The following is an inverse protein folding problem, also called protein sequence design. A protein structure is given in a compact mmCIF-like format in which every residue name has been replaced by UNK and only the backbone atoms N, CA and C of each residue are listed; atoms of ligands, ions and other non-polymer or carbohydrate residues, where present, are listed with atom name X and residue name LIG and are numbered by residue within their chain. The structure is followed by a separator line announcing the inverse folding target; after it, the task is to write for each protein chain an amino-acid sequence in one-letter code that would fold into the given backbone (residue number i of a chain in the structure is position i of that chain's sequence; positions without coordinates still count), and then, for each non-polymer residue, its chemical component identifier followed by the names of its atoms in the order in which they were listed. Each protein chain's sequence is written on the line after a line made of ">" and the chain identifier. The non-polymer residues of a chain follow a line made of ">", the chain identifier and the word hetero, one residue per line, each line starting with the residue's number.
data_IF_792096243630
#
_entry.id   IF_792096243630
#
_cell.length_a   1.000
_cell.length_b   1.000
_cell.length_c   1.000
_cell.angle_alpha   90.00
_cell.angle_beta   90.00
_cell.angle_gamma   90.00
#
_symmetry.space_group_name_H-M   'P 1'
#
loop_
_entity.id
_entity.type
_entity.pdbx_description
1 polymer ?
#
# COMPACT_ATOMS: atom_id res chain seq x y z
N UNK A 1 -6.69 -4.10 6.39
CA UNK A 1 -8.31 -4.20 6.36
C UNK A 1 -9.33 -3.02 5.76
N UNK A 2 -9.55 -2.54 4.84
CA UNK A 2 -10.90 -1.66 4.68
C UNK A 2 -12.32 -1.99 4.67
N UNK A 3 -13.37 -1.68 5.32
CA UNK A 3 -14.45 -1.90 5.51
C UNK A 3 -15.46 -1.47 3.95
N UNK A 4 -14.90 -0.86 3.77
CA UNK A 4 -14.65 -0.04 2.08
C UNK A 4 -14.17 0.12 0.88
N UNK A 5 -14.33 0.58 -0.14
CA UNK A 5 -14.08 0.54 -1.61
C UNK A 5 -12.42 0.51 -1.32
N UNK A 6 -11.62 0.01 -2.55
CA UNK A 6 -10.35 -0.01 -2.45
C UNK A 6 -10.11 1.24 -3.61
N UNK A 7 -8.97 2.08 -2.64
CA UNK A 7 -8.83 3.45 -3.25
C UNK A 7 -7.47 3.83 -3.72
N UNK A 8 -7.14 4.59 -3.87
CA UNK A 8 -5.38 5.10 -4.06
C UNK A 8 -5.53 5.76 -2.48
N UNK A 9 -6.30 6.37 -2.02
CA UNK A 9 -6.28 6.91 -0.83
C UNK A 9 -6.40 5.79 0.37
N UNK A 10 -7.00 4.90 0.44
CA UNK A 10 -6.94 3.42 0.86
C UNK A 10 -5.81 3.03 1.37
N UNK A 11 -5.16 2.69 -0.21
CA UNK A 11 -3.48 2.35 0.26
C UNK A 11 -2.83 3.02 0.17
N UNK A 12 -2.64 4.15 0.12
CA UNK A 12 -1.55 5.59 0.84
C UNK A 12 -2.04 5.41 2.66
N UNK A 13 -3.08 5.28 3.06
CA UNK A 13 -3.49 5.48 3.93
C UNK A 13 -2.69 4.51 4.87
N UNK A 14 -2.87 3.15 4.32
CA UNK A 14 -2.71 2.17 5.12
C UNK A 14 -1.25 1.76 5.06
N UNK A 15 -0.24 2.44 4.37
CA UNK A 15 0.74 2.74 4.32
C UNK A 15 0.98 3.58 5.34
N UNK A 16 0.50 4.66 5.51
CA UNK A 16 0.97 5.65 6.73
C UNK A 16 0.74 4.87 7.52
N UNK A 17 -0.79 4.01 8.27
CA UNK A 17 -1.00 3.36 9.14
C UNK A 17 0.10 2.60 9.64
N UNK A 18 0.69 1.70 8.50
CA UNK A 18 1.57 0.93 8.97
C UNK A 18 3.71 1.47 9.37
N UNK A 19 3.55 2.68 9.17
CA UNK A 19 4.85 2.99 9.15
C UNK A 19 4.38 3.69 10.47
N UNK A 20 3.51 4.19 11.31
CA UNK A 20 3.37 4.68 12.38
C UNK A 20 2.98 3.33 13.30
N UNK A 21 1.92 2.44 13.25
CA UNK A 21 2.04 1.38 13.92
C UNK A 21 3.54 0.64 14.20
N UNK A 22 4.25 -0.20 13.05
CA UNK A 22 4.86 -1.15 13.24
C UNK A 22 6.44 -0.96 12.46
N UNK A 23 6.13 0.24 11.46
CA UNK A 23 7.67 0.74 10.56
C UNK A 23 8.46 1.45 11.52
N UNK A 24 8.44 2.69 12.14
CA UNK A 24 8.92 3.24 13.32
C UNK A 24 9.84 2.44 14.32
N UNK A 25 9.05 1.40 14.82
CA UNK A 25 9.51 0.90 15.64
C UNK A 25 10.59 0.18 15.09
N UNK A 26 10.69 -1.25 14.03
CA UNK A 26 12.08 -1.51 13.20
C UNK A 26 12.71 -0.49 12.58
N UNK A 27 12.32 0.63 12.59
CA UNK A 27 13.24 1.80 11.49
C UNK A 27 13.23 3.17 11.65
N UNK A 28 13.40 3.73 12.85
CA UNK A 28 13.23 4.58 13.70
C UNK A 28 13.73 6.05 13.17
N UNK A 29 14.79 5.83 12.17
CA UNK A 29 15.39 6.95 11.39
C UNK A 29 15.29 6.58 9.90
N UNK A 30 14.25 6.30 9.20
CA UNK A 30 13.72 5.72 7.89
C UNK A 30 13.31 7.02 7.28
N UNK A 31 14.11 7.32 6.23
CA UNK A 31 14.26 8.41 5.05
C UNK A 31 13.46 8.50 4.31
N UNK A 32 13.03 7.14 3.28
CA UNK A 32 13.45 6.35 2.22
C UNK A 32 12.26 5.15 2.30
N UNK A 33 11.21 4.90 1.89
CA UNK A 33 10.42 3.48 1.84
C UNK A 33 10.65 2.79 0.46
N UNK A 34 10.89 1.86 0.20
CA UNK A 34 10.85 1.11 -1.37
C UNK A 34 9.20 0.37 -1.43
N UNK A 35 8.55 0.38 -2.03
CA UNK A 35 7.50 -0.36 -2.11
C UNK A 35 7.19 -0.78 -3.12
N UNK A 36 7.27 -1.98 -3.34
CA UNK A 36 6.94 -3.27 -4.37
C UNK A 36 4.83 -3.46 -4.71
N UNK A 37 5.06 -2.34 -5.89
CA UNK A 37 3.31 -2.80 -6.17
C UNK A 37 3.07 -3.69 -7.52
N UNK A 38 1.71 -4.31 -7.76
CA UNK A 38 1.43 -4.90 -8.60
C UNK A 38 1.03 -3.44 -9.75
N UNK A 39 0.59 -3.36 -10.93
CA UNK A 39 0.49 -2.33 -12.08
C UNK A 39 -0.75 -1.96 -12.33
N UNK A 40 -1.75 -2.67 -11.02
CA UNK A 40 -3.06 -2.79 -11.46
C UNK A 40 -3.89 -1.62 -10.21
N UNK A 41 -5.46 -1.27 -10.44
CA UNK A 41 -6.51 -1.22 -9.38
C UNK A 41 -5.97 -0.06 -8.78
N UNK A 42 -6.27 -0.13 -7.23
CA UNK A 42 -6.19 1.29 -6.91
C UNK A 42 -4.90 1.68 -6.66
N UNK A 43 -3.68 0.94 -6.62
CA UNK A 43 -2.09 1.26 -6.81
C UNK A 43 -1.26 1.58 -8.55
N UNK A 44 -2.43 1.74 -9.53
CA UNK A 44 -2.17 1.54 -10.86
C UNK A 44 -1.00 2.63 -10.92
N UNK A 45 -0.20 2.29 -11.88
CA UNK A 45 1.52 2.98 -12.22
C UNK A 45 0.58 4.05 -13.28
N UNK A 46 -0.35 3.84 -13.68
CA UNK A 46 -0.94 4.86 -14.94
C UNK A 46 -1.84 5.96 -14.73
N UNK A 47 -2.99 5.63 -13.47
CA UNK A 47 -3.73 6.76 -12.67
C UNK A 47 -3.04 7.71 -12.01
N UNK A 48 -3.09 9.02 -11.96
CA UNK A 48 -2.53 10.22 -11.45
C UNK A 48 -2.87 10.21 -10.15
N UNK A 49 -4.50 9.85 -10.02
CA UNK A 49 -4.60 9.47 -8.28
C UNK A 49 -4.01 9.05 -7.16
N UNK A 50 -3.40 7.78 -7.48
CA UNK A 50 -2.57 7.19 -6.77
C UNK A 50 -1.28 8.06 -6.30
N UNK A 51 -1.03 8.65 -7.15
CA UNK A 51 0.74 9.67 -7.22
C UNK A 51 -0.27 10.92 -6.66
N UNK A 52 -1.18 11.29 -6.80
CA UNK A 52 -1.79 12.11 -5.81
C UNK A 52 -1.92 12.07 -4.33
N UNK A 53 -2.43 10.78 -3.78
CA UNK A 53 -2.32 10.11 -2.59
C UNK A 53 -0.89 9.66 -1.96
N UNK A 54 -0.38 9.58 -2.60
CA UNK A 54 1.16 9.23 -2.33
C UNK A 54 1.74 10.67 -2.05
N UNK A 55 1.66 11.92 -3.04
CA UNK A 55 2.05 12.92 -2.24
C UNK A 55 1.92 13.65 -1.33
N UNK A 56 0.57 13.33 -0.71
CA UNK A 56 0.05 14.10 0.60
C UNK A 56 0.28 12.71 1.32
N UNK A 57 0.60 12.13 1.40
CA UNK A 57 1.22 10.75 2.26
C UNK A 57 2.32 11.44 2.39
N UNK A 58 3.61 11.73 1.60
CA UNK A 58 5.21 11.45 2.12
C UNK A 58 5.40 13.17 2.46
N UNK A 59 4.55 13.96 1.96
CA UNK A 59 4.46 15.72 2.85
C UNK A 59 3.81 15.37 4.07
N UNK A 60 3.01 14.65 4.25
CA UNK A 60 2.89 14.49 5.94
C UNK A 60 3.79 13.27 6.96
N UNK A 61 4.49 12.62 6.15
CA UNK A 61 5.09 11.62 6.80
C UNK A 61 6.58 12.38 6.92
N UNK A 62 7.04 13.07 6.01
CA UNK A 62 8.40 13.68 5.80
C UNK A 62 9.39 12.39 5.37
N UNK A 63 8.66 11.71 4.55
CA UNK A 63 9.75 9.90 4.15
C UNK A 63 9.32 10.10 3.00
N UNK A 64 10.49 9.95 2.03
CA UNK A 64 10.28 9.51 0.37
C UNK A 64 9.54 8.26 0.24
N UNK A 65 9.20 7.88 -0.82
CA UNK A 65 8.17 7.06 -1.44
C UNK A 65 8.71 6.55 -2.53
N UNK A 66 9.78 5.17 -3.00
CA UNK A 66 10.08 4.68 -4.57
C UNK A 66 8.96 4.22 -4.04
N UNK A 67 7.69 4.04 -5.35
CA UNK A 67 7.26 2.99 -5.81
C UNK A 67 7.96 2.13 -7.21
N UNK A 68 8.05 0.59 -6.89
CA UNK A 68 8.55 0.05 -8.08
C UNK A 68 7.21 -1.23 -8.73
N UNK A 69 6.70 -0.70 -9.39
CA UNK A 69 5.88 -2.06 -10.28
C UNK A 69 6.47 -2.68 -11.29
N UNK A 70 5.57 -3.93 -10.68
CA UNK A 70 5.91 -5.29 -11.22
C UNK A 70 5.16 -4.74 -12.51
N UNK A 71 5.39 -4.85 -13.61
CA UNK A 71 4.64 -5.38 -14.94
C UNK A 71 3.39 -6.12 -15.00
N UNK A 72 2.69 -5.85 -15.65
CA UNK A 72 1.36 -6.74 -16.02
C UNK A 72 1.70 -8.46 -15.96
N UNK A 73 0.84 -8.90 -15.48
CA UNK A 73 1.10 -10.50 -15.68
C UNK A 73 2.11 -10.99 -15.08
N UNK A 74 2.97 -10.36 -14.68
CA UNK A 74 3.94 -10.57 -13.50
C UNK A 74 4.00 -10.94 -11.97
N UNK A 75 3.01 -10.46 -11.43
CA UNK A 75 2.50 -10.43 -10.28
C UNK A 75 2.67 -11.60 -8.89
N UNK A 76 2.97 -13.24 -10.09
CA UNK A 76 3.58 -14.26 -9.39
C UNK A 76 4.98 -13.58 -8.70
N UNK A 77 5.68 -12.81 -8.95
CA UNK A 77 7.53 -12.54 -8.86
C UNK A 77 6.90 -11.63 -7.35
N UNK A 78 5.94 -11.25 -7.20
CA UNK A 78 5.69 -10.56 -5.54
C UNK A 78 5.74 -11.15 -4.87
N UNK A 79 6.65 -10.81 -3.87
CA UNK A 79 6.95 -11.80 -2.73
C UNK A 79 5.71 -12.28 -1.79
N UNK A 80 5.05 -11.26 -1.71
CA UNK A 80 3.56 -11.33 -0.87
C UNK A 80 2.69 -12.26 -1.18
N UNK A 81 2.78 -12.50 -2.43
CA UNK A 81 1.94 -13.30 -3.64
C UNK A 81 2.40 -15.61 -2.56
N UNK A 82 3.13 -15.39 -2.77
CA UNK A 82 3.67 -16.84 -2.09
C UNK A 82 4.21 -17.22 -0.67
N UNK A 83 4.50 -15.37 -0.27
CA UNK A 83 4.71 -15.46 1.38
C UNK A 83 4.30 -15.29 2.29
N UNK A 84 2.77 -14.84 1.68
CA UNK A 84 1.82 -14.27 2.30
C UNK A 84 0.37 -14.97 2.50
N UNK A 85 0.02 -14.44 1.17
CA UNK A 85 -1.26 -14.53 0.36
C UNK A 85 -1.88 -16.25 0.57
N UNK A 86 -0.62 -17.15 0.66
CA UNK A 86 -0.97 -18.33 1.03
C UNK A 86 -1.48 -18.75 2.03
N UNK A 87 -1.09 -18.06 3.14
CA UNK A 87 -1.20 -17.92 4.29
C UNK A 87 -2.32 -17.98 5.19
N UNK A 88 -2.70 -16.56 4.63
CA UNK A 88 -3.49 -16.21 4.71
C UNK A 88 -5.12 -17.21 4.27
N UNK A 89 -5.08 -17.37 2.88
CA UNK A 89 -5.92 -18.11 2.32
C UNK A 89 -6.37 -19.41 3.02
N UNK A 90 -5.51 -19.98 3.87
CA UNK A 90 -5.65 -21.72 4.55
C UNK A 90 -6.33 -21.19 5.77
N UNK A 91 -5.84 -19.94 6.44
CA UNK A 91 -6.33 -19.86 7.49
C UNK A 91 -7.67 -19.27 7.70
N UNK A 92 -8.36 -18.85 6.09
CA UNK A 92 -9.48 -18.56 6.09
C UNK A 92 -10.58 -20.02 5.56
N UNK A 93 -10.07 -20.95 5.30
CA UNK A 93 -10.72 -21.69 4.08
C UNK A 93 -11.85 -22.23 5.33
N UNK A 94 -12.62 -22.52 4.71
CA UNK A 94 -13.90 -23.24 5.24
C UNK A 94 -14.38 -22.27 6.47
N UNK A 95 -14.20 -21.01 6.17
CA UNK A 95 -14.98 -20.29 7.51
C UNK A 95 -15.87 -19.68 6.85
N UNK A 96 -17.26 -18.92 7.82
CA UNK A 96 -17.77 -18.45 7.28
C UNK A 96 -18.28 -17.11 8.00
N UNK A 97 -17.63 -15.68 6.88
CA UNK A 97 -17.28 -15.13 7.77
C UNK A 97 -18.46 -14.18 8.33
N UNK A 98 -18.46 -14.40 9.75
CA UNK A 98 -19.83 -13.49 9.75
C UNK A 98 -19.63 -11.94 10.67
N UNK A 99 -18.15 -11.37 10.53
CA UNK A 99 -18.00 -9.87 11.17
C UNK A 99 -16.31 -9.70 10.08
N UNK A 100 -16.19 -8.33 10.37
CA UNK A 100 -14.72 -8.00 10.22
C UNK A 100 -14.07 -7.86 11.28
N UNK A 101 -14.16 -8.48 12.47
CA UNK A 101 -13.37 -8.86 13.19
C UNK A 101 -12.91 -10.15 13.05
N UNK A 102 -14.26 -11.46 13.40
CA UNK A 102 -13.58 -12.52 12.91
C UNK A 102 -12.68 -12.47 11.97
N UNK A 103 -12.73 -12.21 10.69
CA UNK A 103 -11.83 -12.18 9.40
C UNK A 103 -10.26 -11.79 10.07
N UNK A 104 -9.97 -10.60 11.08
CA UNK A 104 -9.14 -9.65 11.75
C UNK A 104 -8.63 -11.10 12.09
N UNK A 105 -9.35 -11.86 13.41
CA UNK A 105 -8.30 -12.63 14.00
C UNK A 105 -8.39 -13.56 13.13
N UNK A 106 -8.60 -14.82 12.05
CA UNK A 106 -8.41 -15.55 11.40
C UNK A 106 -7.15 -15.24 10.76
N UNK A 107 -7.32 -13.58 10.26
CA UNK A 107 -5.61 -13.40 9.29
C UNK A 107 -4.67 -13.65 10.37
N UNK A 108 -4.60 -12.68 11.14
CA UNK A 108 -3.36 -12.69 12.66
C UNK A 108 -3.23 -13.95 13.05
N UNK A 109 -4.12 -15.07 12.73
CA UNK A 109 -3.69 -16.19 13.31
C UNK A 109 -3.16 -17.18 12.25
N UNK A 110 -2.49 -16.49 11.25
CA UNK A 110 -2.07 -17.27 9.66
C UNK A 110 -0.67 -17.41 10.24
N UNK A 111 0.14 -18.90 11.10
CA UNK A 111 1.37 -18.96 11.53
C UNK A 111 2.51 -19.22 10.22
N UNK A 112 3.31 -19.00 10.36
CA UNK A 112 4.28 -19.65 9.28
C UNK A 112 5.13 -20.55 9.76
N UNK A 113 6.13 -21.33 9.58
CA UNK A 113 6.97 -22.47 9.75
C UNK A 113 7.96 -21.27 9.97
N UNK A 114 8.21 -20.10 9.39
CA UNK A 114 9.61 -19.80 9.55
C UNK A 114 9.42 -18.28 10.67
N UNK A 115 8.25 -18.50 11.57
CA UNK A 115 8.29 -17.57 12.66
C UNK A 115 7.19 -15.92 12.24
N UNK A 116 7.20 -15.78 10.67
CA UNK A 116 6.60 -14.72 10.20
C UNK A 116 5.30 -14.53 11.13
N UNK A 117 5.01 -13.84 11.78
CA UNK A 117 3.26 -13.22 12.41
C UNK A 117 2.89 -12.01 11.45
N UNK A 118 1.85 -12.24 11.38
CA UNK A 118 0.35 -11.15 10.56
C UNK A 118 -0.62 -10.10 11.90
N UNK A 119 -0.15 -9.16 11.20
CA UNK A 119 -0.76 -8.06 11.87
C UNK A 119 -1.94 -7.40 10.72
N UNK A 120 -3.03 -7.44 11.63
CA UNK A 120 -4.32 -6.99 10.73
C UNK A 120 -5.03 -5.29 11.12
N UNK A 121 -4.85 -4.48 10.72
CA UNK A 121 -5.81 -3.24 10.86
C UNK A 121 -6.79 -2.91 10.35
N UNK A 122 -8.25 -2.83 11.01
CA UNK A 122 -9.36 -2.79 10.36
C UNK A 122 -9.36 -0.83 10.52
N UNK A 123 -9.41 -0.99 8.84
CA UNK A 123 -9.60 0.92 8.53
C UNK A 123 -11.04 0.97 8.67
N UNK A 124 -11.62 1.79 9.58
CA UNK A 124 -13.54 2.16 9.37
C UNK A 124 -13.87 3.78 8.22
N UNK A 125 -12.57 4.26 7.99
CA UNK A 125 -12.63 5.52 7.35
C UNK A 125 -13.51 5.24 5.92
N UNK A 126 -14.33 6.13 5.35
CA UNK A 126 -15.12 5.48 4.06
C UNK A 126 -13.88 6.32 3.27
N UNK A 127 -14.40 5.55 2.04
CA UNK A 127 -13.07 5.61 0.71
C UNK A 127 -14.04 6.11 -0.44
N UNK A 128 -14.14 7.69 -0.86
CA UNK A 128 -15.17 7.82 -2.20
C UNK A 128 -13.75 6.93 -3.70
N UNK A 129 -14.96 6.64 -4.46
CA UNK A 129 -14.52 6.10 -5.88
C UNK A 129 -14.72 7.36 -6.69
N UNK A 130 -14.28 7.76 -7.80
CA UNK A 130 -14.46 8.38 -9.08
C UNK A 130 -13.67 9.62 -8.78
N UNK A 131 -13.29 9.73 -7.58
CA UNK A 131 -12.35 11.28 -7.30
C UNK A 131 -11.61 11.56 -8.13
N UNK A 132 -11.73 12.78 -8.82
CA UNK A 132 -10.75 13.19 -10.25
C UNK A 132 -10.01 13.92 -9.50
N UNK A 133 -8.18 13.54 -10.24
CA UNK A 133 -7.13 14.55 -9.32
C UNK A 133 -7.95 16.11 -10.26
N UNK A 134 -7.32 16.70 -8.71
CA UNK A 134 -7.95 18.60 -9.26
C UNK A 134 -6.60 19.14 -10.68
N UNK A 135 -7.20 20.19 -11.33
CA UNK A 135 -6.69 20.18 -12.41
C UNK A 135 -5.27 20.69 -12.39
N UNK A 136 -5.23 21.65 -11.30
CA UNK A 136 -3.45 22.33 -10.92
C UNK A 136 -2.84 21.21 -10.25
N UNK A 137 -2.86 19.73 -10.35
CA UNK A 137 -2.19 18.55 -9.82
C UNK A 137 -0.85 18.57 -10.45
N UNK A 138 -0.76 18.26 -11.58
CA UNK A 138 0.68 17.92 -12.04
C UNK A 138 1.36 19.38 -12.11
N UNK A 139 1.55 20.40 -11.41
CA UNK A 139 2.11 21.53 -11.48
C UNK A 139 2.91 21.21 -9.88
N UNK A 140 1.97 20.76 -9.01
CA UNK A 140 1.83 20.72 -7.52
C UNK A 140 2.99 19.20 -6.76
N UNK A 141 2.87 18.46 -7.82
CA UNK A 141 3.65 17.35 -7.00
C UNK A 141 5.17 16.82 -7.76
N UNK A 142 5.99 16.24 -6.66
CA UNK A 142 7.23 16.04 -6.46
C UNK A 142 7.09 14.38 -6.83
N UNK A 143 6.66 13.73 -7.99
CA UNK A 143 7.10 12.61 -8.51
C UNK A 143 8.44 13.01 -9.77
N UNK A 144 8.98 12.13 -9.24
CA UNK A 144 10.35 11.78 -10.38
C UNK A 144 10.34 10.59 -10.39
N UNK A 145 10.37 10.36 -11.94
CA UNK A 145 10.36 8.83 -12.47
C UNK A 145 12.06 8.26 -12.75
N UNK A 146 11.98 7.32 -12.59
CA UNK A 146 13.29 6.77 -12.75
C UNK A 146 13.73 6.54 -14.19
N UNK A 147 14.89 6.66 -14.16
CA UNK A 147 15.87 6.74 -15.23
C UNK A 147 15.14 5.21 -16.23
N UNK A 148 15.26 4.34 -15.55
CA UNK A 148 15.27 2.80 -15.78
C UNK A 148 13.76 2.36 -15.43
N UNK A 149 12.84 1.73 -16.48
CA UNK A 149 11.24 1.53 -16.54
C UNK A 149 10.78 2.60 -16.03
N UNK A 150 11.25 4.25 -16.09
CA UNK A 150 10.29 5.26 -15.55
C UNK A 150 8.52 5.21 -15.49
N UNK A 151 8.64 4.65 -16.34
CA UNK A 151 6.73 4.41 -16.78
C UNK A 151 6.55 3.82 -15.95
N UNK A 152 6.88 2.45 -15.23
CA UNK A 152 6.72 2.01 -13.96
C UNK A 152 7.06 2.68 -12.74
N UNK A 153 7.92 2.46 -12.43
CA UNK A 153 8.89 3.25 -11.42
C UNK A 153 8.89 4.63 -10.94
N UNK A 154 8.91 5.43 -9.57
CA UNK A 154 9.07 6.40 -9.80
C UNK A 154 8.98 6.76 -8.33
N UNK A 155 8.97 8.12 -7.78
CA UNK A 155 9.55 8.28 -6.29
C UNK A 155 8.47 9.56 -5.81
N UNK A 156 7.73 9.46 -5.07
CA UNK A 156 7.31 10.45 -4.83
C UNK A 156 8.08 11.16 -3.20
N UNK A 157 8.35 12.33 -3.93
CA UNK A 157 9.69 13.04 -2.67
C UNK A 157 9.04 14.32 -1.53
N UNK A 158 9.24 14.13 -0.73
CA UNK A 158 8.31 15.08 0.49
C UNK A 158 8.78 16.76 -0.32
N UNK A 159 7.55 17.96 -0.47
CA UNK A 159 7.80 18.68 -0.71
C UNK A 159 8.12 19.54 0.92
N UNK A 160 10.19 19.76 0.76
CA UNK A 160 10.44 20.51 1.77
C UNK A 160 9.83 21.80 2.41
N UNK A 161 9.09 21.47 3.05
CA UNK A 161 8.47 22.78 4.59
C UNK A 161 9.80 23.99 4.77
#
# INVERSE_FOLDING_TARGET
>A
MGINKDTGEFACDSIKQWLYDEGRKYYPQTTTILMLCDSGGSNSHYHNIFKAELQKVVGGLGVEIRVAHYPSYVSRWNPIEHGLFCHITRALQGVIFKSYKLVKELIEKAIMKTGLSVKANIMKKVYQTGRKVVDNFKEAIRIVFDEKLGKWNYRAVPLKV
#
